data_IF_754142466193
#
_entry.id   IF_754142466193
#
_cell.length_a   1.000
_cell.length_b   1.000
_cell.length_c   1.000
_cell.angle_alpha   90.00
_cell.angle_beta   90.00
_cell.angle_gamma   90.00
#
_symmetry.space_group_name_H-M   'P 1'
#
loop_
_entity.id
_entity.type
_entity.pdbx_description
1 polymer ?
#
# COMPACT_ATOMS: atom_id res chain seq x y z
N UNK A 1 -5.60 -9.14 -7.48
CA UNK A 1 -7.16 -9.01 -6.63
C UNK A 1 -7.03 -9.75 -5.41
N UNK A 2 -8.07 -8.83 -4.84
CA UNK A 2 -8.81 -8.82 -3.57
C UNK A 2 -10.22 -8.57 -3.18
N UNK A 3 -10.71 -9.57 -2.24
CA UNK A 3 -11.97 -9.45 -2.35
C UNK A 3 -12.48 -8.27 -0.61
N UNK A 4 -13.11 -7.48 -0.88
CA UNK A 4 -13.61 -6.68 0.11
C UNK A 4 -14.86 -7.05 0.58
N UNK A 5 -15.74 -6.87 1.75
CA UNK A 5 -16.80 -6.56 2.27
C UNK A 5 -16.96 -5.82 2.76
N UNK A 6 -18.47 -5.31 2.70
CA UNK A 6 -18.83 -4.02 3.25
C UNK A 6 -19.88 -4.22 4.26
N UNK A 7 -19.73 -3.63 5.58
CA UNK A 7 -21.09 -4.23 6.13
C UNK A 7 -22.09 -2.70 6.28
N UNK A 8 -23.23 -2.88 6.45
CA UNK A 8 -24.33 -1.73 6.37
C UNK A 8 -24.31 -1.12 5.63
N UNK A 9 -24.48 0.17 5.62
CA UNK A 9 -24.77 0.93 4.14
C UNK A 9 -23.59 1.01 3.57
N UNK A 10 -22.42 0.65 3.73
CA UNK A 10 -21.36 0.89 3.13
C UNK A 10 -20.83 0.50 1.83
N UNK A 11 -20.59 1.93 1.39
CA UNK A 11 -20.77 1.31 -0.46
C UNK A 11 -19.11 2.36 -0.67
N UNK A 12 -18.97 1.99 -2.37
CA UNK A 12 -17.73 1.94 -2.40
C UNK A 12 -18.08 1.84 -4.13
N UNK A 13 -17.34 3.22 -4.86
CA UNK A 13 -17.63 3.57 -6.12
C UNK A 13 -16.23 2.92 -6.85
N UNK A 14 -16.45 2.59 -8.47
CA UNK A 14 -15.56 2.42 -9.71
C UNK A 14 -14.72 3.76 -9.36
N UNK A 15 -13.24 3.45 -9.13
CA UNK A 15 -12.11 4.42 -9.46
C UNK A 15 -11.99 4.90 -7.53
N UNK A 16 -13.01 4.29 -7.06
CA UNK A 16 -12.85 5.01 -5.54
C UNK A 16 -10.98 4.27 -4.68
N UNK A 17 -10.45 5.35 -4.01
CA UNK A 17 -9.16 4.63 -3.73
C UNK A 17 -9.50 4.25 -2.21
N UNK A 18 -9.15 2.88 -1.91
CA UNK A 18 -8.67 3.02 -0.47
C UNK A 18 -7.33 2.49 0.33
N UNK A 19 -7.00 2.44 1.38
CA UNK A 19 -5.74 2.64 2.09
C UNK A 19 -5.70 1.24 2.44
N UNK A 20 -5.19 0.12 1.94
CA UNK A 20 -4.83 -0.95 2.86
C UNK A 20 -3.78 -1.12 3.60
N UNK A 21 -4.05 -1.58 4.99
CA UNK A 21 -2.75 -1.79 5.94
C UNK A 21 -2.34 -3.55 6.05
N UNK A 22 -1.03 -3.90 5.41
CA UNK A 22 -0.66 -4.43 5.42
C UNK A 22 -1.07 -5.60 6.67
N UNK A 23 -0.86 -7.06 7.34
CA UNK A 23 -0.56 -7.73 8.74
C UNK A 23 0.85 -7.99 8.91
N UNK A 24 1.88 -8.12 7.79
CA UNK A 24 3.27 -7.74 8.00
C UNK A 24 4.11 -7.08 6.92
N UNK A 25 4.43 -6.06 7.49
CA UNK A 25 5.08 -4.77 6.75
C UNK A 25 6.66 -5.10 6.36
N UNK A 26 7.16 -6.21 6.57
CA UNK A 26 8.70 -6.55 6.41
C UNK A 26 8.29 -7.48 4.60
N UNK A 27 7.34 -8.38 4.44
CA UNK A 27 7.00 -9.15 3.13
C UNK A 27 6.99 -8.36 2.38
N UNK A 28 5.93 -7.08 2.71
CA UNK A 28 5.27 -6.48 1.44
C UNK A 28 6.33 -5.15 1.10
N UNK A 29 6.78 -4.82 2.03
CA UNK A 29 8.10 -4.29 1.31
C UNK A 29 9.05 -4.27 0.98
N UNK A 30 9.36 -5.82 1.25
CA UNK A 30 10.09 -6.18 -0.50
C UNK A 30 9.75 -6.81 -1.37
N UNK A 31 8.47 -6.16 -1.59
CA UNK A 31 7.77 -6.77 -3.18
C UNK A 31 7.96 -5.89 -3.31
N UNK A 32 8.60 -4.12 -3.55
CA UNK A 32 8.86 -3.23 -3.79
C UNK A 32 10.03 -2.11 -4.13
N UNK A 33 10.31 -1.46 -4.88
CA UNK A 33 11.85 -1.01 -5.00
C UNK A 33 11.68 -0.21 -3.94
N UNK A 34 10.78 0.91 -4.38
CA UNK A 34 10.40 2.38 -3.30
C UNK A 34 9.14 2.31 -2.86
N UNK A 35 8.93 3.24 -1.95
CA UNK A 35 7.72 3.58 -0.75
C UNK A 35 7.81 4.88 -0.50
N UNK A 36 6.47 5.27 -0.75
CA UNK A 36 6.03 7.05 -0.16
C UNK A 36 5.95 7.38 0.84
N UNK A 37 7.05 8.06 1.14
CA UNK A 37 6.38 9.13 2.50
C UNK A 37 5.27 10.05 2.59
N UNK A 38 4.59 10.16 2.78
CA UNK A 38 3.16 10.91 2.63
C UNK A 38 2.79 11.12 3.77
N UNK A 39 2.49 12.67 3.82
CA UNK A 39 1.45 13.56 4.63
C UNK A 39 -0.01 13.37 4.73
N UNK A 40 -1.08 12.67 4.85
CA UNK A 40 -2.58 12.63 4.80
C UNK A 40 -2.49 12.23 3.11
N UNK A 41 -2.75 12.79 2.09
CA UNK A 41 -2.98 12.53 0.90
C UNK A 41 -1.83 13.45 0.11
N UNK A 42 -0.64 14.05 0.22
CA UNK A 42 0.37 14.67 0.06
C UNK A 42 1.50 13.35 -0.36
N UNK A 43 1.97 13.21 -1.21
CA UNK A 43 3.72 12.84 -1.61
C UNK A 43 4.43 13.55 -1.10
N UNK A 44 4.88 13.46 0.10
CA UNK A 44 6.55 14.02 0.82
C UNK A 44 8.03 13.79 -0.29
N UNK A 45 7.99 12.77 -0.68
CA UNK A 45 9.04 11.99 -0.84
C UNK A 45 9.02 10.38 -1.46
N UNK A 46 9.72 10.13 -2.39
CA UNK A 46 9.62 8.73 -3.04
C UNK A 46 11.18 8.21 -2.48
N UNK A 47 11.08 7.37 -1.58
CA UNK A 47 12.32 6.60 -1.18
C UNK A 47 12.71 5.21 -1.67
N UNK A 48 13.85 4.84 -2.18
CA UNK A 48 14.24 3.55 -2.14
C UNK A 48 14.39 2.52 -1.16
N UNK A 49 14.02 1.23 -1.44
CA UNK A 49 13.97 0.35 -0.58
C UNK A 49 15.23 -0.35 -0.68
N UNK A 50 15.95 0.21 0.06
CA UNK A 50 17.94 0.03 0.29
C UNK A 50 17.86 -0.99 0.46
N UNK A 51 17.44 -1.93 1.16
CA UNK A 51 17.59 -3.53 1.72
C UNK A 51 16.71 -4.63 0.78
N UNK A 52 16.29 -4.38 -0.31
CA UNK A 52 15.29 -5.11 -0.84
C UNK A 52 15.78 -6.21 -1.43
N UNK A 53 15.65 -7.51 -0.84
CA UNK A 53 15.85 -8.42 -0.77
C UNK A 53 16.15 -9.25 -2.26
N UNK A 54 16.36 -8.65 -3.59
CA UNK A 54 17.07 -8.93 -4.69
C UNK A 54 17.88 -10.04 -4.81
N UNK A 55 17.23 -11.20 -5.12
CA UNK A 55 17.89 -12.48 -5.83
C UNK A 55 18.16 -12.17 -6.82
N UNK A 56 19.52 -11.90 -7.78
CA UNK A 56 19.89 -11.90 -8.94
C UNK A 56 19.71 -13.45 -9.74
#
# INVERSE_FOLDING_TARGET
HGTVTLSGDGKLRIGERVRVVPDHCCVVTNLFNEVNLVDGDKVLETLPVAARGRMG
#
